data_IF_254575735664
#
_entry.id   IF_254575735664
#
_cell.length_a   1.000
_cell.length_b   1.000
_cell.length_c   1.000
_cell.angle_alpha   90.00
_cell.angle_beta   90.00
_cell.angle_gamma   90.00
#
_symmetry.space_group_name_H-M   'P 1'
#
loop_
_entity.id
_entity.type
_entity.pdbx_description
1 polymer ?
#
# COMPACT_ATOMS: atom_id res chain seq x y z
N UNK A 1 2.63 2.71 2.14
CA UNK A 1 3.37 1.76 1.34
C UNK A 1 4.99 1.25 1.94
N UNK A 2 5.22 2.14 2.90
CA UNK A 2 6.28 2.36 3.76
C UNK A 2 5.79 1.69 4.87
N UNK A 3 7.37 1.99 5.81
CA UNK A 3 6.77 1.37 7.59
C UNK A 3 6.26 2.14 7.83
N UNK A 4 6.46 3.64 7.71
CA UNK A 4 5.29 4.33 8.51
C UNK A 4 4.24 4.63 8.15
N UNK A 5 4.11 4.03 6.61
CA UNK A 5 2.41 3.99 6.16
C UNK A 5 1.65 2.76 7.21
N UNK A 6 2.34 1.64 7.22
CA UNK A 6 1.92 0.65 8.10
C UNK A 6 1.68 0.91 9.46
N UNK A 7 2.40 1.71 10.11
CA UNK A 7 2.31 1.73 11.40
C UNK A 7 1.05 2.94 11.64
N UNK A 8 0.91 4.00 10.90
CA UNK A 8 -0.43 4.86 10.52
C UNK A 8 -1.71 3.46 10.50
N UNK A 9 -1.19 3.10 9.53
CA UNK A 9 -2.50 2.15 9.22
C UNK A 9 -3.12 0.93 11.02
N UNK A 10 -2.16 0.79 11.34
CA UNK A 10 -2.20 -0.18 12.82
C UNK A 10 -2.97 0.38 13.56
N UNK A 11 -2.46 1.81 13.91
CA UNK A 11 -2.92 2.73 14.66
C UNK A 11 -4.41 3.05 14.41
N UNK A 12 -5.14 3.52 13.30
CA UNK A 12 -6.28 3.77 12.50
C UNK A 12 -6.98 2.65 12.90
N UNK A 13 -6.76 1.20 12.57
CA UNK A 13 -7.44 -0.05 12.51
C UNK A 13 -7.87 -0.35 14.13
N UNK A 14 -7.03 -0.17 14.78
CA UNK A 14 -7.02 -0.11 16.47
C UNK A 14 -7.94 0.94 16.63
N UNK A 15 -7.82 2.18 16.19
CA UNK A 15 -8.64 2.97 16.85
C UNK A 15 -10.38 2.74 16.42
N UNK A 16 -10.57 2.30 15.18
CA UNK A 16 -11.85 1.52 14.62
C UNK A 16 -12.32 0.46 15.30
N UNK A 17 -11.47 -0.77 15.54
CA UNK A 17 -11.91 -1.41 16.34
C UNK A 17 -12.50 -1.21 17.49
N UNK A 18 -11.74 -0.29 18.35
CA UNK A 18 -12.15 -0.08 19.91
C UNK A 18 -12.88 0.77 19.81
N UNK A 19 -13.38 1.92 18.80
CA UNK A 19 -14.41 2.81 19.36
C UNK A 19 -15.67 2.65 18.15
N UNK A 20 -15.14 2.44 16.78
CA UNK A 20 -16.32 1.98 15.53
C UNK A 20 -16.20 0.42 14.68
N UNK A 21 -16.20 -0.31 15.96
CA UNK A 21 -16.02 -1.82 15.98
C UNK A 21 -17.52 -2.09 14.43
N UNK A 22 -18.55 -1.77 14.65
CA UNK A 22 -19.70 -2.23 13.99
C UNK A 22 -19.28 -1.69 12.55
N UNK A 23 -18.83 -0.94 12.18
CA UNK A 23 -18.49 0.01 10.72
C UNK A 23 -17.50 -1.50 10.47
N UNK A 24 -16.78 -2.29 10.84
CA UNK A 24 -16.00 -3.32 10.55
C UNK A 24 -16.80 -4.42 10.12
N UNK A 25 -17.69 -4.83 11.09
CA UNK A 25 -18.37 -6.01 11.08
C UNK A 25 -19.51 -6.10 9.88
N UNK A 26 -19.92 -4.70 9.66
CA UNK A 26 -20.83 -3.88 8.93
C UNK A 26 -20.09 -4.19 7.30
N UNK A 27 -18.98 -4.20 6.98
CA UNK A 27 -18.29 -4.06 5.70
C UNK A 27 -17.85 -2.34 4.78
N UNK A 28 -17.94 -2.03 6.01
CA UNK A 28 -17.60 -0.22 6.13
C UNK A 28 -16.56 0.29 5.77
N UNK A 29 -15.51 -0.35 6.56
CA UNK A 29 -14.26 0.31 6.45
C UNK A 29 -13.22 -0.54 5.08
N UNK A 30 -12.22 0.24 4.33
CA UNK A 30 -11.55 -0.31 3.30
C UNK A 30 -10.45 0.53 3.46
N UNK A 31 -9.34 -0.39 2.99
CA UNK A 31 -7.78 0.64 2.60
C UNK A 31 -7.93 0.54 1.51
N UNK A 32 -7.75 1.42 0.85
CA UNK A 32 -7.11 2.45 -0.07
C UNK A 32 -5.73 1.77 -0.21
N UNK A 33 -5.46 1.14 -1.68
CA UNK A 33 -3.59 0.32 -1.94
C UNK A 33 -3.23 1.42 -2.82
N UNK A 34 -2.56 2.57 -2.55
CA UNK A 34 -1.64 3.33 -3.68
C UNK A 34 -0.49 2.38 -4.53
N UNK A 35 -0.08 2.85 -5.59
CA UNK A 35 0.67 2.27 -6.21
C UNK A 35 2.42 2.27 -5.52
N UNK A 36 2.97 1.95 -5.91
CA UNK A 36 4.13 1.45 -5.61
C UNK A 36 5.76 2.15 -6.51
N UNK A 37 5.04 2.19 -7.65
CA UNK A 37 5.71 2.59 -8.93
C UNK A 37 4.99 3.27 -9.86
N UNK A 38 5.98 4.44 -10.42
CA UNK A 38 5.09 5.11 -11.80
C UNK A 38 5.97 4.71 -12.70
N UNK A 39 6.05 4.63 -13.81
CA UNK A 39 6.18 4.48 -15.12
C UNK A 39 6.30 5.26 -16.10
N UNK A 40 7.18 5.82 -16.58
CA UNK A 40 6.53 6.32 -17.71
C UNK A 40 7.45 6.58 -18.67
N UNK A 41 7.05 6.54 -20.09
CA UNK A 41 7.41 6.13 -21.08
C UNK A 41 6.69 7.11 -22.11
N UNK A 42 7.62 7.96 -22.85
CA UNK A 42 7.01 8.79 -23.65
C UNK A 42 5.65 9.46 -23.37
N UNK A 43 4.38 9.95 -23.68
CA UNK A 43 3.71 10.29 -23.15
C UNK A 43 2.54 9.71 -22.31
N UNK A 44 3.10 8.47 -22.62
CA UNK A 44 2.35 7.51 -21.08
C UNK A 44 2.53 7.41 -19.96
N UNK A 45 2.15 7.15 -18.62
CA UNK A 45 2.12 7.30 -17.80
C UNK A 45 1.42 5.54 -17.15
N UNK A 46 2.47 4.75 -16.17
CA UNK A 46 1.97 3.64 -15.91
C UNK A 46 2.19 3.62 -14.60
N UNK A 47 1.11 2.97 -13.28
CA UNK A 47 1.12 2.90 -11.97
C UNK A 47 1.50 1.24 -12.41
N UNK A 48 1.86 0.71 -11.12
CA UNK A 48 2.71 -0.15 -11.07
C UNK A 48 2.24 -0.52 -9.23
N UNK A 49 1.46 -1.41 -8.98
CA UNK A 49 1.01 -1.57 -7.18
C UNK A 49 2.30 -2.61 -6.18
N UNK A 50 3.49 -3.74 -7.01
CA UNK A 50 4.21 -3.96 -6.86
C UNK A 50 5.51 -4.35 -7.70
N UNK A 51 6.58 -4.70 -7.26
CA UNK A 51 7.71 -5.02 -7.93
C UNK A 51 7.11 -6.52 -9.43
N UNK A 52 6.05 -7.07 -8.96
CA UNK A 52 6.00 -7.99 -10.24
C UNK A 52 4.82 -7.11 -11.16
N UNK A 53 4.31 -6.30 -10.66
CA UNK A 53 3.57 -5.65 -12.04
C UNK A 53 4.38 -4.75 -12.71
N UNK A 54 5.28 -4.14 -11.89
CA UNK A 54 6.34 -3.36 -12.48
C UNK A 54 6.99 -4.03 -13.53
N UNK A 55 7.39 -5.45 -13.43
CA UNK A 55 8.07 -6.26 -14.21
C UNK A 55 6.85 -6.81 -15.40
N UNK A 56 6.22 -6.76 -15.48
CA UNK A 56 5.23 -7.26 -16.44
C UNK A 56 4.69 -5.65 -16.96
N UNK A 57 4.84 -4.58 -16.85
CA UNK A 57 4.38 -3.30 -17.44
C UNK A 57 5.41 -3.26 -18.14
N UNK A 58 6.66 -3.36 -17.64
CA UNK A 58 8.42 -3.28 -18.34
C UNK A 58 8.35 -3.99 -19.57
N UNK A 59 7.73 -5.21 -19.30
CA UNK A 59 7.94 -6.61 -20.42
C UNK A 59 7.01 -5.92 -21.62
N UNK A 60 5.94 -5.69 -21.13
CA UNK A 60 5.10 -5.12 -22.20
C UNK A 60 5.33 -3.77 -23.22
N UNK A 61 6.11 -2.90 -22.43
CA UNK A 61 6.84 -1.80 -23.28
C UNK A 61 7.63 -2.21 -23.87
N UNK A 62 8.84 -3.07 -23.78
CA UNK A 62 9.80 -3.66 -24.43
C UNK A 62 9.40 -4.20 -25.31
N UNK A 63 8.29 -4.91 -25.52
CA UNK A 63 7.50 -5.36 -26.89
C UNK A 63 7.09 -4.58 -28.08
N UNK A 64 6.72 -3.35 -27.66
CA UNK A 64 6.28 -2.55 -28.47
C UNK A 64 8.17 -1.42 -28.78
N UNK A 65 8.85 -1.68 -28.66
CA UNK A 65 10.03 -1.15 -28.42
C UNK A 65 10.78 -1.54 -30.04
N UNK A 66 11.43 -0.06 -30.43
CA UNK A 66 12.14 0.07 -31.40
C UNK A 66 13.38 0.41 -30.86
N UNK A 67 14.88 0.01 -31.63
CA UNK A 67 16.29 -0.11 -30.91
C UNK A 67 16.32 1.37 -30.82
N UNK A 68 15.70 2.31 -31.42
CA UNK A 68 16.22 3.53 -30.97
C UNK A 68 15.38 4.32 -29.71
N UNK A 69 14.40 3.58 -29.36
CA UNK A 69 13.37 3.78 -27.89
C UNK A 69 14.10 4.71 -26.48
N UNK A 70 14.14 5.58 -25.76
CA UNK A 70 14.61 5.61 -25.10
C UNK A 70 14.36 5.03 -23.76
N UNK A 71 14.79 5.02 -22.92
CA UNK A 71 14.59 3.31 -21.69
C UNK A 71 13.29 4.26 -20.54
N UNK A 72 12.45 3.57 -20.25
CA UNK A 72 10.99 4.09 -19.19
C UNK A 72 12.18 5.08 -17.95
N UNK A 73 11.40 5.91 -17.40
CA UNK A 73 11.35 6.20 -16.26
C UNK A 73 11.10 5.66 -15.16
N UNK A 74 11.73 4.98 -14.39
CA UNK A 74 11.02 4.43 -12.98
C UNK A 74 11.05 5.54 -11.99
N UNK A 75 10.16 5.42 -11.46
CA UNK A 75 9.78 6.63 -9.90
C UNK A 75 9.63 5.38 -8.68
N UNK A 76 10.13 5.08 -8.00
CA UNK A 76 9.31 4.49 -6.58
C UNK A 76 9.21 5.41 -5.56
N UNK A 77 7.54 5.12 -5.02
CA UNK A 77 7.05 6.29 -4.28
C UNK A 77 7.30 5.42 -3.12
N UNK A 78 7.54 6.30 -1.92
CA UNK A 78 7.82 6.02 -0.48
C UNK A 78 6.65 6.38 0.38
N UNK A 79 5.71 7.19 0.04
CA UNK A 79 4.79 8.09 0.47
C UNK A 79 3.91 8.96 -0.03
N UNK A 80 2.42 8.75 0.09
CA UNK A 80 1.76 9.43 -0.21
C UNK A 80 1.78 11.17 -1.00
N UNK A 81 2.70 11.47 0.14
CA UNK A 81 3.15 13.48 0.00
C UNK A 81 3.64 13.30 -1.19
N UNK A 82 4.51 11.97 -1.95
CA UNK A 82 5.39 12.35 -3.32
C UNK A 82 4.66 12.49 -4.64
N UNK A 83 3.50 12.33 -4.19
CA UNK A 83 2.03 12.34 -5.55
C UNK A 83 1.65 14.09 -5.36
N UNK A 84 1.79 14.74 -6.90
CA UNK A 84 0.42 15.94 -6.71
C UNK A 84 -0.89 15.50 -6.45
N UNK A 85 -2.27 16.63 -6.36
CA UNK A 85 -3.45 15.74 -5.80
C UNK A 85 -3.77 15.00 -7.33
N UNK A 86 -3.39 15.58 -9.01
CA UNK A 86 -4.20 14.70 -10.07
C UNK A 86 -3.42 13.31 -9.89
N UNK A 87 -2.80 13.07 -9.78
CA UNK A 87 -1.68 11.95 -9.51
C UNK A 87 -2.78 10.71 -8.34
N UNK A 88 -2.43 11.43 -6.98
CA UNK A 88 -3.50 10.97 -5.92
C UNK A 88 -4.97 10.66 -6.31
N UNK A 89 -5.56 11.63 -7.11
CA UNK A 89 -6.93 11.22 -7.42
C UNK A 89 -7.15 10.02 -8.09
N UNK A 90 -6.29 9.71 -9.36
CA UNK A 90 -6.15 8.69 -10.38
C UNK A 90 -5.72 7.40 -9.85
N UNK A 91 -5.07 7.29 -8.77
CA UNK A 91 -4.36 6.07 -8.48
C UNK A 91 -4.94 5.88 -7.25
N UNK A 92 -5.82 6.54 -6.46
CA UNK A 92 -6.10 6.29 -4.94
C UNK A 92 -7.57 6.81 -4.63
N UNK A 93 -8.07 7.43 -5.14
CA UNK A 93 -9.47 7.95 -4.87
C UNK A 93 -10.26 7.86 -6.27
N UNK A 94 -10.16 7.97 -7.54
CA UNK A 94 -10.97 7.50 -8.98
C UNK A 94 -11.26 6.05 -8.81
N UNK A 95 -12.76 6.17 -8.32
CA UNK A 95 -13.67 4.63 -8.61
C UNK A 95 -13.44 3.90 -9.75
N UNK A 96 -13.47 4.13 -11.00
CA UNK A 96 -12.68 3.64 -11.94
C UNK A 96 -11.04 2.61 -11.79
N UNK A 97 -10.62 3.61 -10.71
CA UNK A 97 -9.11 2.71 -11.15
C UNK A 97 -8.48 3.09 -9.27
N UNK A 98 -9.18 3.15 -8.59
CA UNK A 98 -8.87 3.08 -7.38
C UNK A 98 -8.71 1.14 -6.99
N UNK A 99 -7.45 0.92 -6.17
CA UNK A 99 -7.70 -0.76 -5.64
C UNK A 99 -8.32 -0.37 -4.00
N UNK A 100 -9.17 -1.11 -3.99
CA UNK A 100 -9.55 -1.55 -2.44
C UNK A 100 -9.48 -2.35 -1.74
N UNK A 101 -9.01 -2.70 -0.09
CA UNK A 101 -9.15 -3.83 0.17
C UNK A 101 -10.84 -3.66 1.44
N UNK A 102 -11.01 -4.82 1.51
CA UNK A 102 -12.06 -4.57 2.76
C UNK A 102 -11.58 -4.92 4.01
N UNK A 103 -11.63 -4.66 4.91
CA UNK A 103 -11.15 -4.46 6.29
C UNK A 103 -11.86 -5.42 7.28
N UNK A 104 -11.69 -6.85 7.39
CA UNK A 104 -12.24 -7.64 8.55
C UNK A 104 -11.99 -7.59 9.93
N UNK A 105 -12.73 -8.58 11.00
CA UNK A 105 -12.26 -8.86 11.72
C UNK A 105 -10.87 -9.60 12.02
N UNK A 106 -10.82 -10.47 11.29
CA UNK A 106 -9.76 -10.99 11.43
C UNK A 106 -8.50 -9.83 11.34
N UNK A 107 -8.33 -8.96 10.37
CA UNK A 107 -7.46 -8.52 10.16
C UNK A 107 -7.18 -6.92 11.45
N UNK A 108 -8.43 -7.04 12.09
CA UNK A 108 -8.26 -6.14 13.07
C UNK A 108 -7.92 -6.88 14.27
N UNK A 109 -7.62 -8.12 14.62
CA UNK A 109 -6.95 -8.91 15.87
C UNK A 109 -5.61 -9.10 15.56
N UNK A 110 -5.37 -8.69 14.71
CA UNK A 110 -3.62 -8.99 14.54
C UNK A 110 -3.49 -7.46 14.73
N UNK A 111 -3.76 -7.01 14.04
CA UNK A 111 -3.54 -5.22 13.95
C UNK A 111 -3.52 -4.94 15.94
N UNK A 112 -4.72 -4.97 16.53
CA UNK A 112 -4.20 -5.02 18.07
C UNK A 112 -3.36 -5.44 18.86
N UNK A 113 -3.20 -7.05 18.43
CA UNK A 113 -1.96 -7.48 18.92
C UNK A 113 -0.65 -6.84 18.53
N UNK A 114 -0.41 -6.23 17.45
CA UNK A 114 0.64 -5.37 17.15
C UNK A 114 0.94 -3.83 18.21
N UNK A 115 -0.57 -3.17 18.30
CA UNK A 115 -0.78 -1.91 18.90
C UNK A 115 -0.22 -2.26 20.34
N UNK A 116 -0.42 -3.63 21.10
CA UNK A 116 -0.16 -3.74 22.23
C UNK A 116 0.86 -3.95 22.66
N UNK A 117 1.74 -4.45 21.46
CA UNK A 117 2.95 -4.69 21.42
C UNK A 117 3.89 -3.75 21.37
N UNK A 118 3.44 -3.15 20.44
CA UNK A 118 4.05 -1.77 20.20
C UNK A 118 3.99 -0.42 21.82
N UNK A 119 2.91 -0.40 22.34
CA UNK A 119 2.90 0.51 23.47
C UNK A 119 3.20 -0.38 24.38
N UNK A 120 3.78 -1.91 24.66
CA UNK A 120 4.30 -2.24 25.67
C UNK A 120 5.88 -1.72 26.11
N UNK A 121 6.25 -2.15 27.53
CA UNK A 121 7.71 -1.63 27.69
C UNK A 121 8.77 -2.27 27.38
N UNK A 122 8.70 -3.36 26.64
CA UNK A 122 9.84 -3.91 26.34
C UNK A 122 10.30 -3.20 24.76
N UNK A 123 11.19 -2.92 24.66
CA UNK A 123 11.73 -2.42 23.08
C UNK A 123 11.74 -3.31 22.47
N UNK A 124 12.77 -4.83 22.71
CA UNK A 124 13.16 -5.32 21.83
C UNK A 124 12.34 -6.78 21.15
N UNK A 125 11.27 -6.97 21.66
CA UNK A 125 10.06 -7.65 21.40
C UNK A 125 9.01 -6.69 20.16
N UNK A 126 8.99 -5.54 20.68
CA UNK A 126 8.15 -4.81 19.55
C UNK A 126 9.22 -4.48 18.70
N UNK A 127 10.43 -4.22 18.73
CA UNK A 127 11.17 -4.04 16.94
C UNK A 127 11.54 -5.41 16.05
N UNK A 128 10.94 -6.55 16.87
CA UNK A 128 11.29 -8.22 15.90
C UNK A 128 9.84 -8.21 15.27
N UNK A 129 8.64 -7.68 16.52
CA UNK A 129 7.60 -7.75 15.67
C UNK A 129 7.26 -7.20 14.54
N UNK A 130 7.63 -5.75 14.64
CA UNK A 130 7.53 -4.80 13.74
C UNK A 130 7.82 -5.72 12.23
N UNK A 131 9.13 -6.09 12.42
CA UNK A 131 10.24 -6.51 11.05
C UNK A 131 9.52 -7.42 10.40
N UNK A 132 8.98 -8.36 11.31
CA UNK A 132 7.94 -9.69 10.83
C UNK A 132 6.36 -8.92 10.15
N UNK A 133 5.97 -8.40 10.76
CA UNK A 133 4.60 -7.71 10.39
C UNK A 133 4.97 -7.02 9.20
N UNK A 134 5.86 -6.51 8.49
CA UNK A 134 5.84 -5.37 7.93
C UNK A 134 6.20 -6.24 6.29
N UNK A 135 6.73 -7.76 6.76
CA UNK A 135 6.74 -8.47 5.42
C UNK A 135 5.33 -9.53 5.36
N UNK A 136 4.66 -9.40 6.04
CA UNK A 136 3.32 -9.87 6.41
C UNK A 136 2.01 -8.87 5.36
N UNK A 137 2.25 -7.33 5.62
CA UNK A 137 1.50 -6.82 5.39
C UNK A 137 1.73 -6.40 3.89
N UNK A 138 2.89 -6.52 3.64
CA UNK A 138 3.02 -7.07 1.94
C UNK A 138 2.24 -7.69 1.23
N UNK A 139 2.29 -9.20 1.91
CA UNK A 139 1.69 -10.43 1.37
C UNK A 139 0.25 -10.30 1.31
N UNK A 140 -0.35 -9.16 2.14
CA UNK A 140 -1.66 -9.62 2.63
C UNK A 140 -2.41 -8.38 1.28
N UNK A 141 -1.72 -7.40 0.89
CA UNK A 141 -2.52 -6.56 0.03
C UNK A 141 -2.37 -6.69 -1.37
N UNK A 142 -1.88 -8.27 -1.32
CA UNK A 142 -2.13 -9.22 -2.77
C UNK A 142 -3.61 -9.51 -2.87
#
# INVERSE_FOLDING_TARGET
ADVDGSHIRTLLLTFFNRHMRDLILKGHVYMALPPLYKIKKGGKTHYAKDEEEKDEILKDIRKDDNENSRSPEIQRYKGLGEMNPEQLWETTFDPTNRRLVQITIDDVGETDDIFETLMGDEVKPRREFIDENALRAENVDV
#
